data_IF_638528733853
#
_entry.id   IF_638528733853
#
_cell.length_a   1.000
_cell.length_b   1.000
_cell.length_c   1.000
_cell.angle_alpha   90.00
_cell.angle_beta   90.00
_cell.angle_gamma   90.00
#
_symmetry.space_group_name_H-M   'P 1'
#
loop_
_entity.id
_entity.type
_entity.pdbx_description
1 polymer ?
#
# COMPACT_ATOMS: atom_id res chain seq x y z
N UNK A 1 -43.85 -37.50 -67.40
CA UNK A 1 -44.37 -36.86 -66.37
C UNK A 1 -42.85 -36.60 -65.23
N UNK A 2 -41.56 -36.99 -65.70
CA UNK A 2 -40.40 -36.38 -64.59
C UNK A 2 -40.20 -35.52 -63.76
N UNK A 3 -40.50 -35.74 -62.52
CA UNK A 3 -40.23 -34.98 -61.93
C UNK A 3 -38.95 -35.25 -61.25
N UNK A 4 -38.13 -33.97 -61.98
CA UNK A 4 -36.78 -33.50 -60.84
C UNK A 4 -36.70 -33.63 -59.64
N UNK A 5 -36.09 -33.70 -58.11
CA UNK A 5 -35.72 -33.55 -57.13
C UNK A 5 -34.22 -33.01 -57.18
N UNK A 6 -34.69 -31.23 -56.62
CA UNK A 6 -32.90 -30.44 -56.24
C UNK A 6 -33.07 -30.78 -54.49
N UNK A 7 -32.33 -31.52 -53.98
CA UNK A 7 -31.59 -31.65 -53.03
C UNK A 7 -30.90 -30.47 -52.78
N UNK A 8 -31.18 -29.55 -51.63
CA UNK A 8 -30.47 -28.49 -51.47
C UNK A 8 -29.39 -28.90 -50.12
N UNK A 9 -28.33 -28.82 -50.18
CA UNK A 9 -27.23 -29.54 -49.38
C UNK A 9 -26.78 -27.80 -48.51
N UNK A 10 -27.32 -27.82 -47.63
CA UNK A 10 -27.17 -26.90 -46.57
C UNK A 10 -25.75 -27.04 -45.78
N UNK A 11 -24.85 -26.13 -46.37
CA UNK A 11 -23.28 -26.21 -45.45
C UNK A 11 -23.22 -25.35 -44.37
N UNK A 12 -23.43 -25.80 -43.20
CA UNK A 12 -23.04 -25.36 -41.89
C UNK A 12 -21.49 -25.31 -41.57
N UNK A 13 -21.39 -24.14 -41.96
CA UNK A 13 -19.48 -23.58 -41.54
C UNK A 13 -20.31 -23.40 -40.10
N UNK A 14 -19.82 -24.50 -39.30
CA UNK A 14 -19.42 -24.49 -38.04
C UNK A 14 -18.20 -23.24 -37.66
N UNK A 15 -18.71 -22.15 -37.60
CA UNK A 15 -17.39 -20.90 -36.91
C UNK A 15 -17.15 -21.24 -35.92
N UNK A 16 -15.42 -22.01 -36.20
CA UNK A 16 -14.45 -21.98 -34.47
C UNK A 16 -14.72 -20.60 -33.86
N UNK A 17 -15.12 -20.50 -33.16
CA UNK A 17 -14.59 -19.27 -32.16
C UNK A 17 -13.48 -19.92 -31.42
N UNK A 18 -12.14 -19.02 -32.48
CA UNK A 18 -10.80 -18.67 -31.84
C UNK A 18 -11.40 -18.18 -30.57
N UNK A 19 -11.42 -18.65 -29.39
CA UNK A 19 -11.08 -18.31 -28.19
C UNK A 19 -9.63 -17.25 -28.02
N UNK A 20 -10.45 -15.91 -27.60
CA UNK A 20 -8.97 -15.35 -27.32
C UNK A 20 -7.91 -15.65 -26.62
N UNK A 21 -6.88 -15.37 -26.89
CA UNK A 21 -5.57 -15.67 -25.30
C UNK A 21 -6.32 -14.85 -24.36
N UNK A 22 -6.13 -15.56 -23.04
CA UNK A 22 -6.57 -14.64 -22.01
C UNK A 22 -5.37 -13.48 -21.80
N UNK A 23 -6.36 -12.26 -21.51
CA UNK A 23 -5.17 -11.16 -21.04
C UNK A 23 -4.51 -11.42 -20.15
N UNK A 24 -2.90 -11.14 -20.57
CA UNK A 24 -2.03 -11.47 -19.59
C UNK A 24 -1.55 -10.60 -19.32
N UNK A 25 -1.34 -9.68 -17.71
CA UNK A 25 -0.66 -8.74 -17.10
C UNK A 25 0.54 -8.94 -16.00
N UNK A 26 1.66 -7.95 -15.67
CA UNK A 26 2.03 -8.27 -14.91
C UNK A 26 1.55 -7.64 -13.53
N UNK A 27 2.30 -7.45 -12.23
CA UNK A 27 1.98 -7.22 -11.02
C UNK A 27 3.67 -6.99 -10.24
N UNK A 28 4.47 -5.88 -10.50
CA UNK A 28 5.08 -5.08 -9.96
C UNK A 28 5.58 -4.24 -8.65
N UNK A 29 6.03 -5.33 -8.11
CA UNK A 29 6.23 -4.04 -6.36
C UNK A 29 7.71 -4.46 -6.03
N UNK A 30 8.18 -3.07 -5.46
CA UNK A 30 9.33 -3.19 -5.09
C UNK A 30 10.26 -3.92 -3.66
N UNK A 31 9.27 -4.07 -2.69
CA UNK A 31 9.65 -5.22 -1.93
C UNK A 31 8.68 -6.34 -1.45
N UNK A 32 8.78 -7.14 -2.52
CA UNK A 32 8.09 -8.50 -2.48
C UNK A 32 8.23 -9.31 -1.70
N UNK A 33 8.83 -8.69 0.33
CA UNK A 33 8.64 -10.03 1.31
C UNK A 33 8.00 -8.84 2.61
N UNK A 34 7.58 -7.82 1.81
CA UNK A 34 6.58 -7.07 2.95
C UNK A 34 5.24 -7.78 2.94
N UNK A 35 4.82 -7.91 4.05
CA UNK A 35 2.83 -8.05 4.20
C UNK A 35 1.97 -7.76 3.19
N UNK A 36 2.29 -6.38 3.31
CA UNK A 36 1.68 -5.45 2.39
C UNK A 36 1.36 -6.15 0.91
N UNK A 37 2.55 -5.94 0.24
CA UNK A 37 3.04 -6.36 -1.51
C UNK A 37 2.39 -7.53 -1.26
N UNK A 38 2.59 -8.57 -0.33
CA UNK A 38 2.12 -9.84 -0.37
C UNK A 38 0.79 -10.30 -0.45
N UNK A 39 -0.39 -9.41 0.92
CA UNK A 39 -1.66 -9.41 -0.13
C UNK A 39 -2.39 -8.65 -1.10
N UNK A 40 -1.19 -7.64 -1.53
CA UNK A 40 -2.35 -7.11 -2.82
C UNK A 40 -2.04 -7.97 -4.05
N UNK A 41 -1.08 -8.99 -4.23
CA UNK A 41 -0.49 -10.00 -5.19
C UNK A 41 -1.79 -11.26 -4.53
N UNK A 42 -1.80 -11.20 -3.53
CA UNK A 42 -3.20 -12.62 -3.07
C UNK A 42 -4.52 -11.86 -4.02
N UNK A 43 -4.86 -10.79 -3.55
CA UNK A 43 -6.33 -9.88 -4.02
C UNK A 43 -5.78 -9.90 -5.72
N UNK A 44 -4.89 -9.89 -6.48
CA UNK A 44 -4.58 -9.55 -7.52
C UNK A 44 -4.50 -10.99 -8.36
N UNK A 45 -4.08 -12.47 -7.28
CA UNK A 45 -4.42 -13.61 -7.96
C UNK A 45 -5.79 -13.65 -7.61
N UNK A 46 -6.58 -13.44 -6.80
CA UNK A 46 -7.88 -13.74 -6.91
C UNK A 46 -8.78 -13.25 -7.90
N UNK A 47 -8.60 -11.56 -7.76
CA UNK A 47 -9.14 -11.28 -9.56
C UNK A 47 -8.61 -11.80 -10.48
N UNK A 48 -7.36 -12.44 -10.78
CA UNK A 48 -7.16 -13.58 -11.95
C UNK A 48 -8.03 -14.54 -11.99
N UNK A 49 -8.05 -15.35 -10.99
CA UNK A 49 -9.27 -16.41 -10.81
C UNK A 49 -10.25 -15.90 -11.27
N UNK A 50 -11.22 -14.83 -11.01
CA UNK A 50 -12.09 -14.59 -11.38
C UNK A 50 -12.54 -13.93 -12.40
N UNK A 51 -11.41 -13.16 -13.17
CA UNK A 51 -11.77 -12.48 -14.09
C UNK A 51 -11.28 -13.23 -15.63
N UNK A 52 -10.75 -14.44 -15.16
CA UNK A 52 -10.17 -15.34 -16.37
C UNK A 52 -8.92 -14.41 -17.01
N UNK A 53 -8.02 -13.73 -16.43
CA UNK A 53 -6.49 -12.98 -16.98
C UNK A 53 -5.50 -13.93 -16.50
N UNK A 54 -4.00 -14.11 -16.99
CA UNK A 54 -3.01 -13.99 -16.54
C UNK A 54 -2.43 -13.38 -16.19
N UNK A 55 -1.92 -13.24 -14.50
CA UNK A 55 -1.21 -12.63 -13.65
C UNK A 55 0.38 -12.83 -13.53
N UNK A 56 1.43 -12.27 -13.78
CA UNK A 56 3.02 -12.36 -13.55
C UNK A 56 2.96 -11.54 -12.39
N UNK A 57 3.42 -12.04 -11.47
CA UNK A 57 4.10 -11.60 -10.09
C UNK A 57 5.27 -10.73 -10.29
N UNK A 58 6.25 -10.05 -10.00
CA UNK A 58 7.70 -9.84 -10.35
C UNK A 58 8.15 -8.84 -9.01
N UNK A 59 8.96 -9.18 -8.43
CA UNK A 59 9.77 -8.28 -7.29
C UNK A 59 11.03 -7.26 -8.18
N UNK A 60 10.35 -6.05 -7.92
CA UNK A 60 11.23 -4.74 -8.51
C UNK A 60 12.48 -4.17 -7.36
N UNK A 61 13.09 -4.80 -6.94
CA UNK A 61 14.10 -3.83 -5.80
C UNK A 61 14.82 -2.84 -6.25
N UNK A 62 14.75 -2.41 -7.22
CA UNK A 62 15.48 -1.19 -8.10
C UNK A 62 15.34 -0.87 -9.08
N UNK A 63 15.64 0.12 -9.98
CA UNK A 63 15.51 0.77 -11.13
C UNK A 63 16.12 -0.15 -12.51
N UNK A 64 17.10 -1.18 -12.24
CA UNK A 64 17.59 -2.34 -13.27
C UNK A 64 16.95 -3.39 -13.21
N UNK A 65 16.31 -3.46 -12.25
CA UNK A 65 15.12 -5.01 -11.85
C UNK A 65 13.61 -4.38 -12.52
N UNK A 66 13.54 -3.12 -12.18
CA UNK A 66 12.17 -2.06 -12.88
C UNK A 66 12.24 -2.65 -14.75
N UNK A 67 13.29 -1.97 -15.18
CA UNK A 67 13.58 -1.82 -16.70
C UNK A 67 13.33 -3.48 -17.17
N UNK A 68 14.27 -4.11 -17.06
CA UNK A 68 14.37 -5.54 -16.95
C UNK A 68 13.00 -6.43 -16.97
N UNK A 69 12.41 -6.03 -16.02
CA UNK A 69 11.15 -6.50 -15.83
C UNK A 69 9.75 -6.09 -16.85
N UNK A 70 10.04 -5.18 -17.19
CA UNK A 70 8.83 -4.51 -18.36
C UNK A 70 9.47 -5.01 -19.72
N UNK A 71 10.32 -5.48 -20.07
CA UNK A 71 10.95 -5.87 -21.25
C UNK A 71 10.65 -7.25 -21.14
N UNK A 72 11.02 -8.00 -19.80
CA UNK A 72 10.74 -9.54 -19.79
C UNK A 72 8.99 -9.63 -20.20
N UNK A 73 8.17 -8.64 -19.44
CA UNK A 73 6.91 -8.85 -19.78
C UNK A 73 6.06 -8.74 -21.23
N UNK A 74 7.27 -7.81 -21.87
CA UNK A 74 6.83 -7.64 -23.32
C UNK A 74 7.25 -8.68 -24.18
N UNK A 75 7.94 -9.37 -23.75
CA UNK A 75 8.46 -11.01 -24.58
C UNK A 75 8.18 -11.89 -23.63
N UNK A 76 7.35 -11.90 -22.89
CA UNK A 76 6.17 -12.77 -22.65
C UNK A 76 4.74 -12.67 -23.15
N UNK A 77 5.08 -11.70 -24.11
CA UNK A 77 3.48 -11.15 -24.86
C UNK A 77 2.36 -10.59 -23.20
N UNK A 78 3.07 -10.16 -22.30
CA UNK A 78 1.59 -9.18 -21.22
C UNK A 78 1.60 -7.85 -22.28
N UNK A 79 -0.07 -7.40 -21.91
CA UNK A 79 -0.79 -6.50 -22.42
C UNK A 79 -0.27 -5.24 -21.75
N UNK A 80 0.56 -5.34 -20.44
CA UNK A 80 0.13 -4.27 -19.72
C UNK A 80 0.37 -4.68 -18.43
N UNK A 81 0.86 -3.63 -17.29
CA UNK A 81 1.58 -4.18 -16.14
C UNK A 81 0.72 -2.81 -14.85
N UNK A 82 0.54 -3.58 -13.75
CA UNK A 82 0.46 -2.99 -12.25
C UNK A 82 2.01 -2.23 -12.05
N UNK A 83 2.24 -1.43 -11.23
CA UNK A 83 3.55 -1.25 -10.96
C UNK A 83 3.51 -0.47 -9.38
N UNK A 84 4.54 -0.58 -8.17
CA UNK A 84 4.59 -0.18 -6.89
C UNK A 84 6.01 0.11 -7.37
N UNK A 85 6.24 1.05 -7.81
CA UNK A 85 8.30 1.11 -8.11
C UNK A 85 9.14 1.75 -7.05
N UNK A 86 10.28 0.89 -7.04
CA UNK A 86 11.60 1.18 -5.72
C UNK A 86 12.23 2.74 -5.59
N UNK A 87 11.21 3.40 -6.55
CA UNK A 87 12.00 5.05 -7.11
C UNK A 87 10.63 5.58 -7.80
N UNK A 88 9.46 6.25 -7.03
CA UNK A 88 8.90 7.32 -7.51
C UNK A 88 9.70 7.88 -9.04
N UNK A 89 10.80 8.43 -8.81
CA UNK A 89 11.18 9.31 -10.49
C UNK A 89 11.30 8.44 -11.54
N UNK A 90 11.45 6.94 -11.23
CA UNK A 90 11.52 6.38 -12.65
C UNK A 90 10.12 6.86 -13.61
N UNK A 91 9.41 7.32 -12.88
CA UNK A 91 7.92 7.64 -14.19
C UNK A 91 8.22 7.59 -15.26
N UNK A 92 9.47 8.79 -15.86
CA UNK A 92 9.42 8.86 -17.14
C UNK A 92 10.26 7.84 -17.55
N UNK A 93 11.02 6.87 -17.45
CA UNK A 93 11.29 5.54 -17.53
C UNK A 93 10.49 4.33 -17.93
N UNK A 94 10.01 4.28 -16.91
CA UNK A 94 8.32 3.28 -17.05
C UNK A 94 7.50 3.72 -17.87
N UNK A 95 7.46 4.94 -18.65
CA UNK A 95 6.48 5.16 -19.15
C UNK A 95 6.78 5.28 -20.42
N UNK A 96 8.43 5.44 -20.96
CA UNK A 96 8.94 5.16 -22.24
C UNK A 96 9.22 3.71 -22.76
N UNK A 97 9.40 2.94 -21.38
CA UNK A 97 9.73 1.52 -21.41
C UNK A 97 7.96 0.75 -22.17
N UNK A 98 7.11 1.64 -21.34
CA UNK A 98 5.77 0.68 -21.29
C UNK A 98 5.41 0.90 -22.81
N UNK A 99 5.18 2.07 -23.27
CA UNK A 99 5.31 2.40 -24.63
C UNK A 99 5.87 1.98 -26.18
N UNK A 100 7.25 1.89 -25.54
CA UNK A 100 8.08 1.39 -26.61
C UNK A 100 7.83 -0.24 -26.72
N UNK A 101 7.18 -0.69 -25.79
CA UNK A 101 6.79 -2.55 -25.89
C UNK A 101 5.39 -2.15 -26.00
N UNK A 102 4.38 -1.25 -26.20
CA UNK A 102 3.23 -1.51 -26.33
C UNK A 102 2.00 -1.79 -24.88
N UNK A 103 2.69 -1.77 -24.04
CA UNK A 103 2.44 -2.55 -22.85
C UNK A 103 1.49 -1.00 -22.45
N UNK A 104 0.32 -1.25 -21.46
CA UNK A 104 -0.57 -0.30 -20.63
C UNK A 104 -0.23 -0.41 -19.17
N UNK A 105 0.25 0.35 -18.31
CA UNK A 105 0.62 0.94 -16.83
C UNK A 105 -0.03 1.50 -16.61
N UNK A 106 -0.42 0.96 -15.15
CA UNK A 106 -1.36 1.62 -14.22
C UNK A 106 -0.28 1.79 -12.93
N UNK A 107 -0.17 2.75 -11.77
CA UNK A 107 0.56 3.03 -10.73
C UNK A 107 -0.26 2.36 -9.52
N UNK A 108 0.35 1.87 -8.19
CA UNK A 108 -0.51 1.38 -7.41
C UNK A 108 0.48 2.10 -6.04
N UNK A 109 -0.54 2.26 -5.12
CA UNK A 109 0.35 3.19 -3.72
C UNK A 109 1.15 4.29 -4.01
N UNK A 110 2.47 4.26 -4.90
CA UNK A 110 2.87 5.73 -4.75
C UNK A 110 3.12 5.89 -6.28
N UNK A 111 2.62 7.49 -6.35
CA UNK A 111 2.52 8.07 -7.91
C UNK A 111 3.41 8.07 -8.23
N UNK A 112 3.86 7.90 -9.77
CA UNK A 112 4.97 8.11 -10.19
C UNK A 112 4.93 9.53 -10.51
N UNK A 113 6.68 9.59 -10.32
CA UNK A 113 6.48 11.25 -10.67
C UNK A 113 7.81 11.73 -11.97
N UNK A 114 8.37 12.14 -12.59
CA UNK A 114 9.02 13.10 -13.16
C UNK A 114 10.35 13.49 -12.63
N UNK A 115 11.24 13.74 -13.13
CA UNK A 115 12.47 14.12 -12.15
C UNK A 115 12.30 15.97 -11.63
N UNK A 116 11.79 15.82 -11.90
CA UNK A 116 10.98 17.20 -10.85
C UNK A 116 10.40 17.07 -9.83
N UNK A 117 9.70 15.83 -9.98
CA UNK A 117 8.39 15.54 -8.82
C UNK A 117 7.04 15.47 -9.31
N UNK A 118 7.00 16.02 -10.28
CA UNK A 118 5.48 16.37 -10.95
C UNK A 118 5.23 14.66 -11.41
N UNK A 119 3.72 14.73 -11.22
CA UNK A 119 2.70 13.64 -11.27
C UNK A 119 2.99 13.25 -12.79
N UNK A 120 3.50 12.03 -12.91
CA UNK A 120 3.43 11.44 -14.88
C UNK A 120 1.19 11.36 -15.00
N UNK A 121 0.75 12.08 -15.65
CA UNK A 121 -0.51 12.17 -15.59
C UNK A 121 -0.91 11.19 -16.75
N UNK A 122 0.06 10.85 -17.54
CA UNK A 122 -0.43 9.70 -18.43
C UNK A 122 -0.53 8.47 -18.29
N UNK A 123 -0.29 7.69 -16.72
CA UNK A 123 -0.11 6.84 -15.98
C UNK A 123 -1.61 7.11 -15.09
N UNK A 124 -2.51 5.91 -15.28
CA UNK A 124 -3.51 6.37 -14.23
C UNK A 124 -2.80 5.70 -12.82
N UNK A 125 -3.81 5.90 -11.59
CA UNK A 125 -3.26 6.01 -10.53
C UNK A 125 -3.94 5.47 -9.56
N UNK A 126 -3.70 4.34 -8.66
CA UNK A 126 -4.54 3.95 -7.65
C UNK A 126 -3.75 3.94 -6.00
N UNK A 127 -4.10 4.95 -4.97
CA UNK A 127 -3.52 4.94 -4.00
C UNK A 127 -3.96 5.71 -3.06
N UNK A 128 -3.30 6.13 -1.93
CA UNK A 128 -3.88 7.18 -0.50
C UNK A 128 -3.83 7.88 -0.93
N UNK A 129 -4.77 8.72 -0.18
CA UNK A 129 -4.52 10.05 0.46
C UNK A 129 -3.50 9.82 1.81
N UNK A 130 -2.09 10.11 1.36
CA UNK A 130 -1.02 9.79 2.75
C UNK A 130 -1.33 11.07 3.45
N UNK A 131 -1.40 11.79 3.17
CA UNK A 131 -1.57 13.35 4.10
C UNK A 131 -3.18 12.92 4.96
N UNK A 132 -3.92 12.20 4.97
CA UNK A 132 -5.54 11.82 5.02
C UNK A 132 -5.25 10.98 6.23
N UNK A 133 -4.61 9.85 5.83
CA UNK A 133 -4.54 8.64 6.32
C UNK A 133 -3.58 8.87 7.42
N UNK A 134 -2.53 9.88 7.37
CA UNK A 134 -2.12 10.14 8.17
C UNK A 134 -2.29 11.04 9.59
N UNK A 135 -3.37 11.89 9.23
CA UNK A 135 -3.79 12.51 10.01
C UNK A 135 -5.09 11.87 10.75
N UNK A 136 -5.28 10.66 10.34
CA UNK A 136 -6.62 9.71 11.06
C UNK A 136 -5.57 9.19 11.79
N UNK A 137 -4.33 8.86 12.01
CA UNK A 137 -3.60 8.24 12.81
C UNK A 137 -3.30 9.11 13.95
N UNK A 138 -2.66 10.37 13.38
CA UNK A 138 -3.24 11.56 14.33
C UNK A 138 -4.30 12.06 15.67
N UNK A 139 -4.89 11.78 14.79
CA UNK A 139 -6.77 11.67 15.55
C UNK A 139 -7.10 10.69 16.44
N UNK A 140 -6.67 9.27 15.96
CA UNK A 140 -7.04 8.70 17.22
C UNK A 140 -5.94 8.57 18.54
N UNK A 141 -4.34 8.87 17.77
CA UNK A 141 -3.36 9.16 19.14
C UNK A 141 -4.28 9.87 20.05
N UNK A 142 -4.59 11.32 20.11
CA UNK A 142 -5.37 11.92 20.50
C UNK A 142 -6.32 11.58 21.15
N UNK A 143 -7.49 10.97 20.37
CA UNK A 143 -8.53 10.17 21.30
C UNK A 143 -7.82 9.16 22.49
N UNK A 144 -6.93 8.32 22.19
CA UNK A 144 -6.55 7.49 23.35
C UNK A 144 -5.18 8.26 24.54
N UNK A 145 -5.24 9.38 23.97
CA UNK A 145 -4.01 10.34 24.83
C UNK A 145 -5.31 10.78 26.29
N UNK A 146 -6.22 11.56 25.70
CA UNK A 146 -7.68 12.21 26.27
C UNK A 146 -8.12 10.79 27.23
N UNK A 147 -8.56 9.84 26.41
CA UNK A 147 -9.08 8.30 27.23
C UNK A 147 -7.92 8.10 27.99
N UNK A 148 -6.90 7.74 28.34
CA UNK A 148 -5.86 7.22 29.25
C UNK A 148 -5.73 8.76 30.20
N UNK A 149 -6.37 10.18 29.71
CA UNK A 149 -6.12 10.91 30.67
C UNK A 149 -4.68 11.53 31.10
N UNK A 150 -3.72 11.20 29.77
CA UNK A 150 -2.64 11.79 29.76
C UNK A 150 -2.74 13.30 29.80
N UNK A 151 -1.44 13.82 30.30
CA UNK A 151 -1.02 14.85 30.25
C UNK A 151 0.00 15.01 29.20
N UNK A 152 -0.17 15.97 28.06
CA UNK A 152 0.60 16.22 26.74
C UNK A 152 1.65 16.07 27.15
N UNK A 153 1.99 17.28 28.21
CA UNK A 153 3.41 17.76 28.07
C UNK A 153 4.20 16.30 28.72
N UNK A 154 3.77 15.16 29.05
CA UNK A 154 4.76 14.67 29.54
C UNK A 154 4.29 13.32 28.68
N UNK A 155 4.06 13.56 27.44
CA UNK A 155 4.26 12.63 26.83
C UNK A 155 5.13 12.78 25.44
N UNK A 156 5.87 11.68 24.96
CA UNK A 156 6.56 11.68 23.91
C UNK A 156 6.06 11.88 22.39
N UNK A 157 6.39 12.21 21.23
CA UNK A 157 6.17 11.23 20.30
C UNK A 157 6.98 10.73 19.38
N UNK A 158 7.28 9.96 19.17
CA UNK A 158 8.58 9.40 17.96
C UNK A 158 7.61 9.62 16.57
N UNK A 159 8.38 10.11 16.21
CA UNK A 159 8.06 10.39 14.36
C UNK A 159 8.71 9.22 13.33
N UNK A 160 8.40 7.81 13.11
CA UNK A 160 9.67 7.06 12.38
C UNK A 160 9.34 7.22 11.13
N UNK A 161 10.15 8.44 10.72
CA UNK A 161 10.59 9.12 9.71
C UNK A 161 11.07 8.52 8.30
N UNK A 162 10.42 8.46 7.28
CA UNK A 162 11.20 8.28 6.01
C UNK A 162 10.99 8.93 4.76
N UNK A 163 11.51 10.82 4.73
CA UNK A 163 10.80 11.82 3.99
C UNK A 163 11.25 11.64 2.88
N UNK A 164 12.38 10.78 2.52
CA UNK A 164 12.71 10.12 0.80
C UNK A 164 11.53 9.61 -0.08
N UNK A 165 11.01 9.11 0.40
CA UNK A 165 9.53 8.41 -0.16
C UNK A 165 8.04 9.60 0.46
N UNK A 166 7.79 10.55 -0.67
CA UNK A 166 6.83 11.39 -0.61
C UNK A 166 5.26 11.05 0.12
N UNK A 167 5.09 9.96 -0.22
CA UNK A 167 3.87 9.31 0.60
C UNK A 167 4.12 8.94 2.10
N UNK A 168 5.49 8.45 2.29
CA UNK A 168 5.83 8.22 4.20
C UNK A 168 5.97 9.73 4.94
N UNK A 169 6.31 10.55 3.90
CA UNK A 169 6.34 11.99 4.60
C UNK A 169 4.99 12.43 4.72
N UNK A 170 4.40 12.32 3.94
CA UNK A 170 2.73 12.87 3.94
C UNK A 170 2.29 12.41 5.22
N UNK A 171 2.01 10.82 4.95
CA UNK A 171 1.39 9.66 6.19
C UNK A 171 2.34 10.40 7.72
N UNK A 172 3.39 10.53 7.64
CA UNK A 172 4.00 11.01 9.07
C UNK A 172 3.78 12.83 8.89
N UNK A 173 3.33 13.44 8.11
CA UNK A 173 3.12 15.05 8.10
C UNK A 173 1.50 15.40 8.45
N UNK A 174 1.21 14.32 8.43
CA UNK A 174 -0.53 14.46 8.42
C UNK A 174 -0.37 13.81 9.98
N UNK A 175 -0.05 12.79 10.12
CA UNK A 175 -0.13 12.61 11.81
C UNK A 175 0.39 13.63 12.71
N UNK A 176 1.47 14.27 12.47
CA UNK A 176 1.97 15.35 13.11
C UNK A 176 1.24 16.71 13.03
N UNK A 177 0.59 16.94 11.93
CA UNK A 177 -0.24 18.17 12.14
C UNK A 177 -1.63 17.90 12.83
N UNK A 178 -1.80 16.67 13.04
CA UNK A 178 -3.37 16.28 13.72
C UNK A 178 -2.78 16.62 15.22
N UNK A 179 -1.61 16.15 15.89
CA UNK A 179 -1.63 16.43 17.45
C UNK A 179 -1.07 17.62 17.71
N UNK A 180 -0.36 18.35 16.83
CA UNK A 180 -0.35 19.94 16.86
C UNK A 180 -1.34 20.75 16.91
N UNK A 181 -2.28 20.50 16.40
CA UNK A 181 -3.54 21.09 15.97
C UNK A 181 -4.47 20.58 17.31
N UNK A 182 -4.44 19.86 17.82
CA UNK A 182 -5.12 19.83 19.50
C UNK A 182 -4.13 19.85 20.47
N UNK A 183 -2.91 20.81 20.46
CA UNK A 183 -2.54 21.48 21.27
C UNK A 183 -1.24 20.42 21.84
N UNK A 184 -0.88 19.24 20.67
CA UNK A 184 0.40 18.83 21.51
C UNK A 184 1.87 19.38 21.12
N UNK A 185 2.76 19.17 22.34
CA UNK A 185 3.60 20.06 22.20
C UNK A 185 4.70 20.23 21.48
N UNK A 186 4.74 21.19 20.68
CA UNK A 186 6.22 20.52 19.56
C UNK A 186 7.45 20.06 19.86
N UNK A 187 7.80 20.82 20.87
CA UNK A 187 9.09 20.50 21.84
C UNK A 187 9.18 18.82 22.01
N UNK A 188 8.02 17.87 21.78
CA UNK A 188 7.70 16.68 22.53
C UNK A 188 7.50 16.04 21.25
N UNK A 189 7.80 16.32 20.18
CA UNK A 189 7.91 15.79 18.91
C UNK A 189 9.80 15.35 18.74
N UNK A 190 9.83 13.70 18.45
CA UNK A 190 10.87 13.60 18.17
C UNK A 190 11.24 12.97 16.62
N UNK A 191 12.17 12.93 15.70
CA UNK A 191 12.29 13.00 14.73
C UNK A 191 13.29 11.17 15.10
N UNK A 192 12.61 10.24 14.34
CA UNK A 192 13.58 8.96 14.34
C UNK A 192 13.62 8.61 12.86
N UNK A 193 14.86 9.00 12.04
CA UNK A 193 14.90 8.42 10.62
C UNK A 193 15.22 7.20 10.71
N UNK A 194 14.78 6.69 10.07
CA UNK A 194 14.94 4.93 9.50
C UNK A 194 15.31 5.08 7.97
N UNK A 195 16.78 4.05 8.00
CA UNK A 195 17.63 4.38 6.97
C UNK A 195 16.66 2.82 5.52
N UNK A 196 15.52 2.30 6.23
CA UNK A 196 14.62 1.27 5.39
C UNK A 196 13.42 1.19 6.16
N UNK A 197 12.09 0.71 5.46
CA UNK A 197 10.74 0.67 5.62
C UNK A 197 10.74 -0.46 6.51
N UNK A 198 11.14 -1.10 7.41
CA UNK A 198 11.41 -2.47 7.91
C UNK A 198 11.27 -2.22 9.69
N UNK A 199 11.20 -3.28 10.27
CA UNK A 199 10.80 -2.97 11.98
C UNK A 199 12.20 -3.03 12.03
N UNK A 200 13.06 -3.46 11.87
CA UNK A 200 14.63 -3.43 12.65
C UNK A 200 14.76 -2.11 12.32
N UNK A 201 15.22 -1.38 11.21
CA UNK A 201 15.63 -0.13 11.28
C UNK A 201 14.47 0.83 11.76
N UNK A 202 13.08 0.46 11.83
CA UNK A 202 12.94 1.67 13.08
C UNK A 202 13.07 1.17 13.99
N UNK A 203 13.21 0.48 14.73
CA UNK A 203 13.53 -0.67 16.07
C UNK A 203 14.75 0.60 16.22
N UNK A 204 15.68 0.72 15.57
CA UNK A 204 17.03 1.20 15.74
C UNK A 204 17.26 3.25 15.63
N UNK A 205 16.05 3.22 14.88
CA UNK A 205 15.79 4.76 15.31
C UNK A 205 15.02 5.22 16.37
N UNK A 206 13.88 4.25 16.72
CA UNK A 206 13.38 4.85 18.32
C UNK A 206 14.05 4.66 19.04
N UNK A 207 15.00 3.16 19.27
CA UNK A 207 15.43 3.30 20.56
C UNK A 207 16.64 4.38 20.83
N UNK A 208 17.53 5.23 19.51
CA UNK A 208 18.08 6.36 19.80
C UNK A 208 17.23 7.43 20.38
N UNK A 209 16.12 7.19 19.65
CA UNK A 209 15.32 8.69 19.87
C UNK A 209 14.78 8.71 21.92
N UNK A 210 14.66 7.43 21.79
CA UNK A 210 13.83 7.07 23.68
C UNK A 210 15.16 7.10 24.54
N UNK A 211 16.27 6.70 23.99
CA UNK A 211 17.56 7.18 24.77
C UNK A 211 17.62 8.48 25.25
N UNK A 212 17.43 9.00 23.89
CA UNK A 212 17.43 10.88 24.08
C UNK A 212 16.80 11.41 25.12
N UNK A 213 15.64 10.93 25.39
CA UNK A 213 14.42 11.96 25.98
C UNK A 213 13.98 10.74 26.99
N UNK A 214 14.42 10.14 27.68
CA UNK A 214 14.49 9.63 28.58
C UNK A 214 13.23 10.37 29.64
N UNK A 215 12.94 11.23 29.55
CA UNK A 215 12.28 11.93 30.68
C UNK A 215 10.49 11.96 30.27
N UNK A 216 9.96 11.16 29.29
CA UNK A 216 8.60 11.28 29.64
C UNK A 216 8.25 9.92 30.32
N UNK A 217 7.04 10.00 30.78
CA UNK A 217 6.29 9.29 31.23
C UNK A 217 5.51 8.45 30.40
N UNK A 218 5.21 8.95 29.28
CA UNK A 218 4.42 8.34 28.48
C UNK A 218 4.94 8.57 26.85
N UNK A 219 4.73 7.59 25.90
CA UNK A 219 5.04 8.06 24.55
C UNK A 219 3.76 7.65 23.69
N UNK A 220 4.14 8.06 22.24
CA UNK A 220 3.36 7.92 21.50
C UNK A 220 4.30 7.49 19.80
N UNK A 221 3.78 6.48 19.20
CA UNK A 221 4.62 6.84 17.83
C UNK A 221 3.75 6.53 16.42
N UNK A 222 3.96 7.54 15.76
CA UNK A 222 4.00 7.79 14.25
C UNK A 222 4.64 7.24 13.59
N UNK A 223 4.22 6.26 12.13
CA UNK A 223 5.02 5.63 10.70
C UNK A 223 4.58 5.81 9.95
N UNK A 224 4.92 5.64 8.78
CA UNK A 224 4.57 5.56 7.55
C UNK A 224 3.95 4.25 7.25
N UNK A 225 4.31 3.26 7.90
CA UNK A 225 3.53 1.85 7.84
C UNK A 225 3.31 0.96 9.28
N UNK A 226 2.94 -0.29 9.14
CA UNK A 226 2.76 -0.91 10.50
C UNK A 226 4.03 -1.44 11.38
N UNK A 227 5.13 -1.69 10.03
CA UNK A 227 6.60 -2.39 10.64
C UNK A 227 7.51 -1.37 11.23
N UNK A 228 7.39 0.18 10.65
CA UNK A 228 7.59 1.38 11.48
C UNK A 228 7.31 1.29 13.12
N UNK A 229 6.01 1.56 12.80
CA UNK A 229 4.94 1.27 14.55
C UNK A 229 5.97 0.14 15.15
N UNK A 230 5.82 -0.71 14.76
CA UNK A 230 5.99 -2.19 15.32
C UNK A 230 7.63 -1.96 16.00
N UNK A 231 8.73 -1.12 14.93
CA UNK A 231 9.50 -1.04 15.18
C UNK A 231 9.47 -0.30 16.87
N UNK A 232 9.09 0.89 16.54
CA UNK A 232 9.38 1.84 17.63
C UNK A 232 8.35 1.03 19.11
N UNK A 233 7.48 0.70 19.55
CA UNK A 233 7.14 0.00 20.04
C UNK A 233 8.10 -1.38 20.80
N UNK A 234 8.48 -1.73 20.14
CA UNK A 234 9.86 -2.99 20.14
C UNK A 234 11.11 -2.43 20.98
N UNK A 235 11.69 -1.18 20.48
CA UNK A 235 12.56 -0.11 21.27
C UNK A 235 11.71 -0.03 22.48
N UNK A 236 10.50 0.61 22.61
CA UNK A 236 9.83 1.03 24.17
C UNK A 236 9.71 -0.20 24.62
N UNK A 237 9.46 -1.13 24.33
CA UNK A 237 9.31 -2.74 25.41
C UNK A 237 10.22 -3.21 25.82
N UNK A 238 11.70 -2.82 24.90
CA UNK A 238 12.95 -3.63 25.40
C UNK A 238 13.43 -2.02 26.10
N UNK A 239 13.14 -1.20 26.69
CA UNK A 239 13.72 -0.23 27.44
C UNK A 239 12.62 -0.63 28.79
N UNK A 240 11.47 -1.55 28.88
CA UNK A 240 10.87 -1.41 30.16
C UNK A 240 9.48 -0.80 30.01
N UNK A 241 9.44 0.05 29.00
CA UNK A 241 7.65 0.95 28.95
C UNK A 241 6.58 -0.71 28.69
N UNK A 242 6.12 0.03 29.40
CA UNK A 242 4.94 -1.06 29.49
C UNK A 242 3.59 -0.44 28.43
N UNK A 243 2.92 -1.63 27.91
CA UNK A 243 1.74 -1.10 26.90
C UNK A 243 1.06 0.31 27.75
N UNK A 244 0.42 0.27 28.76
CA UNK A 244 -0.37 1.07 29.47
C UNK A 244 0.18 2.43 29.25
N UNK A 245 1.49 2.70 28.89
CA UNK A 245 2.74 3.92 28.40
C UNK A 245 2.75 4.05 27.35
N UNK A 246 2.59 3.43 26.08
CA UNK A 246 3.10 3.80 24.51
C UNK A 246 1.79 3.42 24.04
N UNK A 247 1.64 4.43 23.11
CA UNK A 247 0.28 4.03 22.01
C UNK A 247 0.93 4.39 20.41
N UNK A 248 1.06 3.11 19.68
CA UNK A 248 1.58 2.99 18.61
C UNK A 248 0.47 3.44 17.61
N UNK A 249 0.03 3.54 16.50
CA UNK A 249 -0.84 3.39 15.85
C UNK A 249 -0.22 3.71 14.08
N UNK A 250 0.03 2.72 12.92
CA UNK A 250 0.49 2.09 12.28
C UNK A 250 -0.73 2.31 10.88
N UNK A 251 -0.03 1.85 9.79
CA UNK A 251 -0.50 2.59 8.55
C UNK A 251 -0.47 0.98 7.52
N UNK A 252 -2.06 -0.03 7.23
CA UNK A 252 -1.56 -0.88 6.64
C UNK A 252 -2.76 -1.94 6.94
N UNK A 253 -2.27 -2.23 8.46
CA UNK A 253 -3.60 -3.27 8.79
C UNK A 253 -3.78 -4.87 8.11
N UNK A 254 -2.32 -4.74 7.52
CA UNK A 254 -1.84 -6.03 6.92
C UNK A 254 -1.48 -7.12 7.80
N UNK A 255 -0.70 -8.23 7.50
CA UNK A 255 -0.39 -9.47 8.39
C UNK A 255 0.35 -8.95 10.08
N UNK A 256 1.02 -8.08 9.30
CA UNK A 256 2.08 -7.80 10.98
C UNK A 256 1.12 -7.14 12.06
N UNK A 257 0.14 -5.81 11.47
CA UNK A 257 -0.60 -5.68 12.47
C UNK A 257 -1.94 -6.35 13.09
N UNK A 258 -2.59 -7.34 12.12
CA UNK A 258 -3.41 -8.30 12.56
C UNK A 258 -2.57 -9.04 13.40
N UNK A 259 -1.15 -9.36 13.65
CA UNK A 259 -0.88 -10.63 14.51
C UNK A 259 -0.90 -9.97 15.46
N UNK A 260 -0.45 -8.51 15.43
CA UNK A 260 0.19 -8.23 16.76
C UNK A 260 -1.05 -7.56 17.55
N UNK A 261 -2.29 -7.34 16.99
CA UNK A 261 -3.72 -6.89 17.59
C UNK A 261 -4.50 -8.24 18.09
N UNK A 262 -4.04 -9.27 17.61
CA UNK A 262 -4.57 -10.85 18.15
C UNK A 262 -4.21 -11.57 19.14
N UNK A 263 -2.39 -10.44 19.79
CA UNK A 263 -1.56 -11.30 20.69
C UNK A 263 -2.51 -10.89 21.97
N UNK A 264 -2.36 -12.45 22.73
CA UNK A 264 -3.17 -12.35 24.32
C UNK A 264 -3.25 -10.98 25.21
N UNK A 265 -2.21 -10.79 25.51
CA UNK A 265 -2.01 -9.30 26.53
C UNK A 265 -1.90 -7.54 25.37
N UNK A 266 -2.24 -7.06 25.25
CA UNK A 266 -1.67 -5.54 24.63
C UNK A 266 -0.36 -5.55 24.47
N UNK A 267 0.06 -4.77 23.87
CA UNK A 267 1.05 -3.72 23.74
C UNK A 267 1.18 -2.69 23.40
N UNK A 268 1.95 -1.92 23.03
CA UNK A 268 2.01 -0.54 22.75
C UNK A 268 1.36 -0.17 21.35
N UNK A 269 1.45 -1.10 20.01
CA UNK A 269 0.64 -0.90 19.13
C UNK A 269 -1.10 -1.16 19.14
N UNK A 270 -1.65 0.18 19.31
CA UNK A 270 -2.93 0.40 19.58
C UNK A 270 -3.94 -0.08 18.83
N UNK A 271 -3.01 0.26 17.09
CA UNK A 271 -3.89 -0.14 16.47
C UNK A 271 -3.58 0.36 15.11
N UNK A 272 -3.80 0.01 13.79
CA UNK A 272 -3.37 0.76 12.38
C UNK A 272 -4.85 1.10 11.69
N UNK A 273 -4.05 2.29 11.00
CA UNK A 273 -5.06 2.96 9.69
C UNK A 273 -4.91 1.64 8.65
N UNK A 274 -6.50 1.31 8.62
CA UNK A 274 -6.37 -0.30 7.69
C UNK A 274 -6.38 0.53 6.21
N UNK A 275 -5.87 -0.35 5.38
CA UNK A 275 -5.98 0.49 3.71
C UNK A 275 -6.48 -1.04 3.54
N UNK A 276 -7.45 -0.89 2.19
CA UNK A 276 -8.07 -2.52 1.39
C UNK A 276 -6.85 -2.65 0.27
N UNK A 277 -5.66 -3.57 0.77
CA UNK A 277 -5.12 -4.61 -0.28
C UNK A 277 -6.13 -5.13 -1.42
N UNK A 278 -6.84 -5.27 -0.82
CA UNK A 278 -7.98 -5.89 -2.05
C UNK A 278 -8.55 -4.47 -2.80
N UNK A 279 -8.33 -3.35 -2.72
CA UNK A 279 -8.91 -2.11 -3.82
C UNK A 279 -7.94 -2.03 -4.50
N UNK A 280 -6.53 -2.31 -4.24
CA UNK A 280 -5.09 -2.18 -4.51
C UNK A 280 -4.40 -3.60 -5.51
N UNK A 281 -4.91 -4.68 -5.02
CA UNK A 281 -4.59 -5.73 -5.46
C UNK A 281 -5.18 -6.24 -6.48
N UNK A 282 -6.94 -6.10 -6.14
CA UNK A 282 -7.95 -6.73 -7.26
C UNK A 282 -8.47 -5.95 -8.10
N UNK A 283 -8.62 -4.44 -7.84
CA UNK A 283 -9.91 -3.53 -8.26
C UNK A 283 -8.68 -2.70 -9.57
N UNK A 284 -7.34 -2.76 -9.12
CA UNK A 284 -6.11 -2.11 -9.87
C UNK A 284 -5.97 -3.16 -11.12
N UNK A 285 -5.71 -4.65 -10.92
CA UNK A 285 -5.66 -5.35 -11.88
C UNK A 285 -6.84 -5.18 -12.47
N UNK A 286 -8.35 -5.71 -12.16
CA UNK A 286 -9.80 -5.24 -12.70
C UNK A 286 -9.52 -4.28 -13.66
N UNK A 287 -8.98 -3.24 -13.23
CA UNK A 287 -8.94 -1.97 -13.87
C UNK A 287 -8.54 -1.79 -15.50
N UNK A 288 -7.06 -2.33 -15.48
CA UNK A 288 -5.87 -2.33 -16.04
C UNK A 288 -6.16 -3.72 -17.09
N UNK A 289 -7.16 -4.65 -16.69
CA UNK A 289 -7.63 -5.66 -17.46
C UNK A 289 -8.56 -5.43 -18.81
N UNK A 290 -9.45 -4.49 -17.83
CA UNK A 290 -10.46 -3.89 -18.85
C UNK A 290 -10.09 -2.77 -19.55
N UNK A 291 -9.35 -2.02 -19.31
CA UNK A 291 -8.49 -0.89 -20.04
C UNK A 291 -8.01 -1.64 -21.76
N UNK A 292 -7.26 -2.95 -21.33
CA UNK A 292 -6.91 -3.47 -21.98
C UNK A 292 -8.12 -4.36 -23.06
N UNK A 293 -8.93 -4.43 -22.56
CA UNK A 293 -9.86 -4.99 -23.40
C UNK A 293 -11.10 -4.33 -24.00
N UNK A 294 -10.45 -2.93 -24.02
CA UNK A 294 -11.40 -1.77 -24.86
C UNK A 294 -12.79 -1.62 -23.87
N UNK A 295 -12.49 -1.47 -22.45
CA UNK A 295 -13.85 -1.08 -21.76
C UNK A 295 -13.33 0.46 -21.27
N UNK A 296 -12.29 1.11 -21.77
CA UNK A 296 -11.75 2.51 -21.34
C UNK A 296 -10.73 2.49 -20.28
N UNK A 297 -9.84 3.85 -20.44
CA UNK A 297 -8.75 3.55 -19.11
C UNK A 297 -9.96 4.22 -17.81
N UNK A 298 -8.89 3.41 -16.89
CA UNK A 298 -9.32 4.05 -15.59
C UNK A 298 -9.34 5.36 -15.46
N UNK A 299 -9.90 6.21 -14.35
CA UNK A 299 -9.66 7.46 -14.04
C UNK A 299 -8.15 7.64 -13.53
N UNK A 300 -8.07 8.93 -13.73
CA UNK A 300 -6.44 9.28 -13.71
C UNK A 300 -5.85 9.05 -12.55
N UNK A 301 -6.98 9.28 -11.34
CA UNK A 301 -6.13 9.10 -9.99
C UNK A 301 -7.65 8.54 -9.23
N UNK A 302 -7.38 7.19 -8.68
CA UNK A 302 -7.98 6.92 -7.15
C UNK A 302 -7.47 7.01 -6.00
N UNK A 303 -7.93 7.74 -4.87
CA UNK A 303 -7.97 7.43 -3.83
C UNK A 303 -8.36 6.65 -3.10
N UNK A 304 -8.11 5.80 -2.30
CA UNK A 304 -8.48 4.66 -0.76
C UNK A 304 -8.85 5.23 0.28
N UNK A 305 -9.63 5.25 0.58
CA UNK A 305 -10.19 5.60 1.96
C UNK A 305 -8.99 4.51 3.71
N UNK A 306 -8.88 4.61 4.15
CA UNK A 306 -8.37 4.08 5.49
C UNK A 306 -9.41 3.89 6.94
N UNK A 307 -9.71 3.08 7.76
CA UNK A 307 -10.30 2.98 8.72
C UNK A 307 -9.40 2.37 9.98
N UNK A 308 -9.34 3.19 10.69
CA UNK A 308 -8.45 3.03 12.34
C UNK A 308 -9.33 1.61 12.63
N UNK A 309 -8.41 0.72 12.84
CA UNK A 309 -8.90 -0.93 12.76
C UNK A 309 -7.78 -1.09 14.58
N UNK A 310 -8.33 -1.25 15.24
CA UNK A 310 -7.95 -1.91 16.93
C UNK A 310 -8.05 -3.16 17.26
N UNK A 311 -7.87 -2.97 18.22
CA UNK A 311 -8.54 -4.85 18.97
C UNK A 311 -9.63 -4.90 18.99
N UNK A 312 -10.33 -3.83 19.56
CA UNK A 312 -11.71 -4.08 19.85
C UNK A 312 -12.61 -4.10 18.40
N UNK A 313 -12.07 -3.35 17.81
CA UNK A 313 -13.05 -3.51 16.37
C UNK A 313 -12.28 -4.33 14.90
N UNK A 314 -11.58 -5.16 15.48
CA UNK A 314 -10.82 -5.73 13.87
C UNK A 314 -11.39 -6.74 13.00
N UNK A 315 -12.37 -7.14 13.84
CA UNK A 315 -13.00 -8.05 12.82
C UNK A 315 -14.36 -7.25 11.97
N UNK A 316 -14.94 -6.09 12.76
CA UNK A 316 -15.48 -5.20 11.97
C UNK A 316 -15.08 -4.45 10.76
N UNK A 317 -14.24 -3.56 11.12
CA UNK A 317 -12.74 -2.91 9.80
C UNK A 317 -12.67 -4.27 9.12
N UNK A 318 -11.72 -4.74 9.34
CA UNK A 318 -11.36 -6.32 7.77
C UNK A 318 -12.99 -5.96 7.80
N UNK A 319 -13.96 -6.81 7.74
CA UNK A 319 -14.84 -6.91 6.87
C UNK A 319 -15.69 -5.62 6.25
N UNK A 320 -15.34 -4.72 6.64
CA UNK A 320 -15.83 -3.26 6.29
C UNK A 320 -14.75 -2.88 4.72
N UNK A 321 -13.62 -3.30 4.74
CA UNK A 321 -12.22 -3.40 4.09
C UNK A 321 -12.40 -4.26 2.88
N UNK A 322 -13.36 -5.39 3.28
CA UNK A 322 -13.32 -6.36 1.88
C UNK A 322 -12.44 -7.54 2.65
N UNK A 323 -12.01 -7.97 3.67
CA UNK A 323 -11.17 -9.13 4.22
C UNK A 323 -11.79 -9.86 5.26
#
# INVERSE_FOLDING_TARGET
MKRTLLATVALCVAGMAYAADPVKIGFLVKQAEEPWFQDEWRYAELAAREKGFTLVKIGIPNGEKTMAAIDNLAAQKAQGFVICAPDVKLGKAVERAARRNNLKVVSVDDRLVDGSGKPIESIPHMGISGYQIGKQVGEGIIAEIKNRKWNMAEVGAIRVAYDQLPTGKERTTGAIDALKAAGFPAANIIDAPQAKTDTENAFNAANIALTKNARFKHWVAVGLNDEAVLGAVRAAEGRGIKADNMVGIGIGGAKAAENELSKPAATGFFGSVMISAKEHGYQTSVNLVNWISGKGAPPAEILTKGMLMTRANQAEVRKAMGQ
#
